data_IF_935471992239
#
_entry.id   IF_935471992239
#
_cell.length_a   1.000
_cell.length_b   1.000
_cell.length_c   1.000
_cell.angle_alpha   90.00
_cell.angle_beta   90.00
_cell.angle_gamma   90.00
#
_symmetry.space_group_name_H-M   'P 1'
#
loop_
_entity.id
_entity.type
_entity.pdbx_description
1 polymer ?
#
# COMPACT_ATOMS: atom_id res chain seq x y z
N UNK A 1 15.31 12.06 -44.15
CA UNK A 1 15.32 11.08 -42.99
C UNK A 1 15.26 11.03 -42.34
N UNK A 2 13.97 10.23 -41.98
CA UNK A 2 13.36 10.41 -40.25
C UNK A 2 14.65 9.89 -39.39
N UNK A 3 14.80 10.75 -38.38
CA UNK A 3 15.48 9.98 -36.90
C UNK A 3 14.05 9.36 -36.44
N UNK A 4 13.84 8.06 -36.28
CA UNK A 4 12.90 7.49 -35.39
C UNK A 4 14.46 6.41 -34.51
N UNK A 5 15.67 7.00 -34.59
CA UNK A 5 16.78 6.08 -33.30
C UNK A 5 16.16 6.61 -32.11
N UNK A 6 15.86 5.40 -31.51
CA UNK A 6 15.45 5.24 -29.91
C UNK A 6 14.04 5.80 -29.70
N UNK A 7 13.18 4.93 -30.29
CA UNK A 7 12.44 4.51 -29.86
C UNK A 7 12.22 3.55 -28.77
N UNK A 8 11.87 4.05 -27.31
CA UNK A 8 11.97 2.52 -26.46
C UNK A 8 11.59 1.27 -27.18
N UNK A 9 12.64 -0.14 -27.08
CA UNK A 9 12.31 -1.15 -27.98
C UNK A 9 11.53 -1.41 -26.85
N UNK A 10 9.62 -1.62 -27.40
CA UNK A 10 8.80 -2.01 -26.70
C UNK A 10 8.55 -3.46 -27.21
N UNK A 11 9.56 -4.28 -27.61
CA UNK A 11 9.43 -5.37 -27.83
C UNK A 11 9.45 -6.56 -26.50
N UNK A 12 8.29 -6.39 -26.13
CA UNK A 12 7.47 -7.25 -24.81
C UNK A 12 7.09 -8.20 -25.61
N UNK A 13 7.69 -9.13 -24.64
CA UNK A 13 6.79 -10.37 -25.11
C UNK A 13 5.76 -10.43 -24.02
N UNK A 14 5.07 -9.91 -23.19
CA UNK A 14 3.69 -9.87 -22.22
C UNK A 14 2.84 -8.39 -22.81
N UNK A 15 2.54 -9.00 -23.87
CA UNK A 15 1.33 -7.64 -23.47
C UNK A 15 0.25 -8.40 -23.35
N UNK A 16 -1.13 -7.76 -22.34
CA UNK A 16 -2.38 -7.95 -22.36
C UNK A 16 -3.27 -7.30 -22.11
N UNK A 17 -4.85 -7.54 -22.73
CA UNK A 17 -5.77 -7.17 -22.24
C UNK A 17 -5.74 -6.38 -20.36
N UNK A 18 -6.46 -5.03 -20.31
CA UNK A 18 -6.74 -5.05 -18.75
C UNK A 18 -8.06 -4.91 -18.51
N UNK A 19 -8.52 -5.68 -17.49
CA UNK A 19 -9.83 -4.95 -16.64
C UNK A 19 -9.70 -4.33 -15.38
N UNK A 20 -9.98 -3.07 -15.50
CA UNK A 20 -9.68 -2.50 -14.45
C UNK A 20 -10.59 -2.64 -13.18
N UNK A 21 -9.81 -2.79 -12.25
CA UNK A 21 -10.48 -3.97 -10.50
C UNK A 21 -10.30 -2.88 -9.95
N UNK A 22 -11.09 -2.47 -8.34
CA UNK A 22 -10.51 -1.83 -7.29
C UNK A 22 -9.85 -2.86 -6.45
N UNK A 23 -9.84 -4.27 -6.68
CA UNK A 23 -9.07 -5.51 -5.81
C UNK A 23 -7.50 -5.41 -6.27
N UNK A 24 -6.62 -4.53 -5.32
CA UNK A 24 -5.26 -4.91 -4.97
C UNK A 24 -5.14 -6.35 -4.78
N UNK A 25 -4.45 -6.66 -5.02
CA UNK A 25 -4.06 -8.60 -5.05
C UNK A 25 -2.84 -8.97 -6.08
N UNK A 26 -2.15 -10.39 -6.14
CA UNK A 26 -1.12 -10.68 -7.21
C UNK A 26 -1.37 -10.76 -8.47
N UNK A 27 -2.72 -11.24 -8.39
CA UNK A 27 -3.69 -11.34 -9.99
C UNK A 27 -3.66 -9.90 -10.70
N UNK A 28 -4.15 -9.22 -10.19
CA UNK A 28 -4.54 -7.69 -10.74
C UNK A 28 -2.97 -6.75 -10.74
N UNK A 29 -2.02 -7.01 -10.16
CA UNK A 29 -0.24 -6.38 -10.42
C UNK A 29 -0.20 -6.29 -11.77
N UNK A 30 0.31 -5.42 -12.41
CA UNK A 30 0.56 -5.41 -13.90
C UNK A 30 2.06 -5.26 -13.92
N UNK A 31 2.83 -5.55 -12.88
CA UNK A 31 4.10 -5.12 -12.76
C UNK A 31 4.83 -4.10 -13.05
N UNK A 32 4.73 -2.85 -13.00
CA UNK A 32 5.38 -1.47 -13.45
C UNK A 32 5.00 -1.48 -15.04
N UNK A 33 3.78 -2.31 -15.52
CA UNK A 33 3.78 -2.79 -16.91
C UNK A 33 3.58 -0.25 -17.71
N UNK A 34 3.63 -0.50 -18.88
CA UNK A 34 3.08 0.49 -19.91
C UNK A 34 1.60 0.53 -19.72
N UNK A 35 0.81 1.27 -20.08
CA UNK A 35 -0.35 1.22 -20.48
C UNK A 35 -0.82 1.91 -21.86
N UNK A 36 -1.00 1.14 -22.91
CA UNK A 36 -1.73 1.43 -23.82
C UNK A 36 -3.55 1.77 -23.83
N UNK A 37 -3.28 2.90 -24.65
CA UNK A 37 -4.82 3.20 -24.57
C UNK A 37 -5.67 3.07 -24.95
N UNK A 38 -6.65 1.85 -26.03
CA UNK A 38 -7.05 1.71 -26.74
C UNK A 38 -7.95 2.67 -27.75
N UNK A 39 -9.19 1.77 -28.11
CA UNK A 39 -10.14 3.13 -28.36
C UNK A 39 -11.22 3.41 -27.28
N UNK A 40 -10.94 5.01 -27.33
CA UNK A 40 -11.77 5.51 -26.23
C UNK A 40 -13.30 6.21 -26.48
N UNK A 41 -13.45 5.81 -27.66
CA UNK A 41 -15.01 6.68 -28.28
C UNK A 41 -16.17 6.99 -27.46
N UNK A 42 -16.32 6.18 -26.46
CA UNK A 42 -18.01 6.13 -25.60
C UNK A 42 -18.18 6.90 -24.57
N UNK A 43 -16.99 6.81 -23.73
CA UNK A 43 -17.74 6.86 -21.99
C UNK A 43 -16.78 8.04 -21.85
N UNK A 44 -15.88 8.54 -21.54
CA UNK A 44 -14.50 9.34 -20.91
C UNK A 44 -13.53 8.96 -21.19
N UNK A 45 -12.03 9.83 -20.46
CA UNK A 45 -10.92 10.22 -20.89
C UNK A 45 -10.36 10.00 -19.72
N UNK A 46 -10.85 9.45 -18.78
CA UNK A 46 -10.07 9.36 -17.02
C UNK A 46 -9.59 8.16 -16.78
N UNK A 47 -8.26 7.81 -16.08
CA UNK A 47 -7.74 6.67 -15.44
C UNK A 47 -7.34 6.97 -14.35
N UNK A 48 -7.53 6.07 -12.90
CA UNK A 48 -7.09 6.30 -11.74
C UNK A 48 -6.42 4.93 -12.07
N UNK A 49 -5.21 5.20 -11.68
CA UNK A 49 -3.84 3.85 -11.49
C UNK A 49 -3.17 3.99 -10.40
N UNK A 50 -2.67 3.05 -9.55
CA UNK A 50 -1.49 3.18 -8.61
C UNK A 50 0.02 2.89 -9.77
N UNK A 51 -0.02 4.39 -9.73
CA UNK A 51 1.85 3.88 -10.15
C UNK A 51 3.17 2.75 -9.51
N UNK A 52 4.03 2.56 -10.20
CA UNK A 52 4.65 1.46 -10.04
C UNK A 52 5.81 2.14 -8.68
N UNK A 53 5.96 1.04 -7.72
CA UNK A 53 6.52 1.32 -6.74
C UNK A 53 5.67 2.40 -5.60
N UNK A 54 4.34 2.48 -6.17
CA UNK A 54 3.79 3.15 -4.58
C UNK A 54 3.79 1.78 -3.88
N UNK A 55 4.43 2.09 -2.81
CA UNK A 55 4.03 1.37 -1.20
C UNK A 55 2.98 1.77 -0.38
N UNK A 56 1.59 1.03 0.40
CA UNK A 56 1.23 1.15 1.20
C UNK A 56 1.71 1.66 2.23
N UNK A 57 0.22 2.71 3.13
CA UNK A 57 0.42 2.92 4.30
C UNK A 57 1.47 1.26 4.82
N UNK A 58 2.40 1.96 5.45
CA UNK A 58 3.34 0.93 6.45
C UNK A 58 2.18 -0.01 7.33
N UNK A 59 2.13 -1.49 6.56
CA UNK A 59 1.80 -2.32 7.20
C UNK A 59 2.74 -2.99 8.69
N UNK A 60 2.19 -3.02 9.86
CA UNK A 60 3.21 -3.46 10.74
C UNK A 60 3.16 -4.76 10.67
N UNK A 61 4.47 -5.66 10.77
CA UNK A 61 4.60 -6.71 10.34
C UNK A 61 5.13 -7.24 11.12
N UNK A 62 5.33 -6.75 12.13
CA UNK A 62 6.49 -7.42 13.34
C UNK A 62 6.24 -6.34 14.33
N UNK A 63 6.62 -6.61 15.61
CA UNK A 63 7.08 -6.11 16.92
C UNK A 63 8.04 -6.84 17.64
N UNK A 64 9.35 -6.95 16.83
CA UNK A 64 10.04 -7.41 17.00
C UNK A 64 11.46 -6.15 18.01
N UNK A 65 12.23 -6.50 18.64
CA UNK A 65 13.25 -5.72 18.84
C UNK A 65 14.69 -6.45 19.27
N UNK A 66 15.25 -6.84 18.21
CA UNK A 66 16.48 -7.51 18.56
C UNK A 66 16.97 -6.17 19.26
N UNK A 67 17.62 -5.88 20.56
CA UNK A 67 18.55 -4.84 20.89
C UNK A 67 17.39 -3.07 21.27
N UNK A 68 16.64 -3.30 21.37
CA UNK A 68 15.27 -2.47 22.11
C UNK A 68 15.00 -2.89 23.27
N UNK A 69 15.17 -2.80 24.48
CA UNK A 69 14.82 -3.29 25.81
C UNK A 69 13.88 -2.28 26.13
N UNK A 70 12.86 -2.26 24.85
CA UNK A 70 11.49 -1.49 25.05
C UNK A 70 11.04 -2.73 26.15
N UNK A 71 10.35 -1.90 27.63
CA UNK A 71 9.44 -2.56 28.25
C UNK A 71 8.22 -2.85 28.44
N UNK A 72 7.85 -3.69 28.49
CA UNK A 72 6.31 -4.22 28.64
C UNK A 72 5.96 -4.06 29.52
N UNK A 73 5.91 -3.19 30.07
CA UNK A 73 5.23 -2.23 30.49
C UNK A 73 4.77 -3.13 32.25
N UNK A 74 4.23 -2.24 32.94
CA UNK A 74 3.86 -3.24 34.34
C UNK A 74 2.01 -3.00 34.58
N UNK A 75 1.07 -3.78 35.33
CA UNK A 75 -0.33 -3.47 35.21
C UNK A 75 -0.89 -3.96 34.15
N UNK A 76 -0.37 -4.71 33.06
CA UNK A 76 -1.35 -4.81 31.54
C UNK A 76 -2.05 -6.29 32.33
N UNK A 77 -3.02 -6.38 31.58
CA UNK A 77 -3.91 -7.85 31.09
C UNK A 77 -4.48 -8.13 29.78
N UNK A 78 -4.08 -9.02 29.33
CA UNK A 78 -3.81 -9.29 27.85
C UNK A 78 -5.14 -8.91 27.63
N UNK A 79 -5.64 -8.18 26.44
CA UNK A 79 -6.83 -7.79 25.75
C UNK A 79 -6.60 -7.61 24.29
N UNK A 80 -8.13 -7.53 23.30
CA UNK A 80 -7.63 -7.49 22.16
C UNK A 80 -8.06 -6.03 21.95
N UNK A 81 -7.92 -5.73 20.66
CA UNK A 81 -8.17 -4.27 19.81
C UNK A 81 -7.91 -2.74 20.96
N UNK A 82 -6.78 -3.31 21.89
CA UNK A 82 -6.00 -1.97 22.78
C UNK A 82 -5.62 -1.12 21.51
N UNK A 83 -6.04 0.51 22.24
CA UNK A 83 -5.41 0.96 21.48
C UNK A 83 -4.17 1.80 21.63
N UNK A 84 -3.53 2.57 20.62
CA UNK A 84 -1.84 2.61 20.72
C UNK A 84 -1.59 4.56 20.83
N UNK A 85 -0.92 4.43 21.34
CA UNK A 85 0.04 5.97 20.56
C UNK A 85 1.23 5.77 20.20
N UNK A 86 1.56 7.19 19.09
CA UNK A 86 2.95 6.33 18.52
C UNK A 86 3.86 8.08 18.97
N UNK A 87 5.18 8.21 18.80
CA UNK A 87 5.44 9.35 18.63
C UNK A 87 5.91 9.68 17.24
N UNK A 88 5.47 9.17 15.89
CA UNK A 88 4.80 9.35 14.86
C UNK A 88 3.98 9.83 14.40
N UNK A 89 3.68 9.92 13.43
CA UNK A 89 2.60 10.80 12.39
C UNK A 89 1.59 9.28 12.33
N UNK A 90 1.87 8.36 13.00
CA UNK A 90 0.62 6.90 12.77
C UNK A 90 -0.49 7.47 13.38
N UNK A 91 -1.56 6.86 13.22
CA UNK A 91 -2.61 7.22 13.64
C UNK A 91 -3.89 5.62 13.88
N UNK A 92 -4.34 5.56 14.63
CA UNK A 92 -5.79 4.30 14.47
C UNK A 92 -5.59 3.02 14.83
N UNK A 93 -4.08 2.46 15.03
CA UNK A 93 -3.94 1.00 15.18
C UNK A 93 -4.29 0.68 16.65
N UNK A 94 -4.82 -0.84 16.30
CA UNK A 94 -5.28 -1.26 17.61
C UNK A 94 -4.30 -2.58 17.38
N UNK A 95 -4.07 -3.29 18.67
CA UNK A 95 -3.43 -4.22 19.22
C UNK A 95 -3.79 -5.46 19.83
N UNK A 96 -3.80 -6.55 19.44
CA UNK A 96 -4.21 -7.36 20.27
C UNK A 96 -2.84 -8.05 21.51
N UNK A 97 -2.90 -7.93 22.70
CA UNK A 97 -1.83 -7.95 23.59
C UNK A 97 -1.40 -9.25 24.41
N UNK A 98 -0.58 -10.15 24.43
CA UNK A 98 -0.15 -11.19 24.79
C UNK A 98 0.82 -10.27 26.56
N UNK A 99 0.16 -10.79 27.59
CA UNK A 99 0.23 -10.59 29.02
C UNK A 99 1.11 -11.50 29.87
N UNK A 100 2.22 -11.65 30.37
CA UNK A 100 2.93 -12.37 31.00
C UNK A 100 3.55 -11.51 32.73
N UNK A 101 2.69 -12.00 33.51
CA UNK A 101 3.35 -11.40 34.82
C UNK A 101 3.50 -9.99 35.02
N UNK A 102 1.63 -9.47 34.74
CA UNK A 102 1.24 -8.16 34.25
C UNK A 102 2.16 -7.43 33.35
N UNK A 103 3.02 -7.78 32.44
CA UNK A 103 3.61 -7.34 31.09
C UNK A 103 3.03 -7.76 29.71
N UNK A 104 3.29 -6.87 28.79
CA UNK A 104 2.94 -6.98 27.87
C UNK A 104 4.17 -7.30 27.08
N UNK A 105 4.34 -8.99 26.73
CA UNK A 105 5.32 -9.84 25.99
C UNK A 105 5.54 -9.83 24.62
N UNK A 106 4.46 -9.65 24.24
CA UNK A 106 4.13 -9.55 22.36
C UNK A 106 2.45 -8.77 22.36
N UNK A 107 2.28 -8.33 21.05
CA UNK A 107 1.90 -7.84 20.68
C UNK A 107 1.32 -8.48 18.86
N UNK A 108 0.15 -7.55 18.75
CA UNK A 108 -0.44 -8.18 17.15
C UNK A 108 -1.67 -7.55 16.49
N UNK A 109 -1.67 -7.19 15.34
CA UNK A 109 -2.54 -6.25 14.73
C UNK A 109 -3.68 -6.85 15.24
N UNK A 110 -4.18 -6.40 16.06
CA UNK A 110 -6.33 -6.09 16.13
C UNK A 110 -6.92 -5.75 14.75
N UNK A 111 -8.32 -5.11 14.91
CA UNK A 111 -8.78 -4.92 13.76
C UNK A 111 -8.85 -4.11 12.89
N UNK A 112 -7.21 -2.71 13.42
CA UNK A 112 -6.82 -1.83 12.37
C UNK A 112 -5.70 -1.40 12.95
N UNK A 113 -5.14 -1.88 11.35
CA UNK A 113 -3.70 -1.82 11.69
C UNK A 113 -3.24 -0.52 11.18
N UNK A 114 -4.06 0.33 11.49
CA UNK A 114 -3.61 2.16 11.35
C UNK A 114 -3.06 2.43 10.06
N UNK A 115 -2.85 4.16 9.87
CA UNK A 115 -2.19 4.53 8.88
C UNK A 115 -1.03 5.20 9.30
N UNK A 116 -0.38 5.33 8.06
CA UNK A 116 0.84 6.73 8.53
C UNK A 116 2.38 6.15 9.18
N UNK A 117 2.07 4.86 9.83
CA UNK A 117 3.46 4.40 10.44
C UNK A 117 4.63 3.99 9.77
N UNK A 118 6.09 3.99 10.13
CA UNK A 118 6.89 4.12 9.41
C UNK A 118 8.18 3.30 10.54
N UNK A 119 8.97 3.23 9.59
CA UNK A 119 9.79 1.79 10.23
C UNK A 119 10.51 2.41 11.45
N UNK A 120 10.28 1.64 12.70
CA UNK A 120 10.98 2.91 13.83
C UNK A 120 10.25 3.75 14.57
N UNK A 121 8.90 4.01 14.53
CA UNK A 121 8.31 4.63 15.25
C UNK A 121 8.00 3.88 16.54
N UNK A 122 7.78 4.70 17.65
CA UNK A 122 7.72 3.80 18.98
C UNK A 122 6.14 4.10 18.95
N UNK A 123 5.49 2.60 19.69
CA UNK A 123 4.03 2.77 19.58
C UNK A 123 4.02 2.05 21.28
N UNK A 124 3.40 3.14 21.72
CA UNK A 124 2.98 2.62 23.23
C UNK A 124 1.56 2.21 23.39
N UNK A 125 0.84 0.53 24.19
CA UNK A 125 0.26 0.20 24.25
C UNK A 125 -0.59 0.86 25.32
N UNK A 126 -1.67 1.52 25.34
CA UNK A 126 -2.31 1.95 26.35
C UNK A 126 -2.86 1.27 27.53
N UNK A 127 -3.44 2.15 28.41
CA UNK A 127 -3.53 1.11 29.91
C UNK A 127 -2.30 0.62 30.64
N UNK A 128 -2.54 -0.24 31.46
CA UNK A 128 -1.44 -0.55 32.17
C UNK A 128 -0.82 0.63 33.27
N UNK A 129 -0.32 0.10 34.24
CA UNK A 129 0.46 1.12 35.56
C UNK A 129 1.37 1.89 34.93
N UNK A 130 2.31 1.33 33.55
CA UNK A 130 3.57 1.74 33.00
C UNK A 130 3.62 1.53 31.30
N UNK A 131 4.04 2.23 30.89
CA UNK A 131 3.70 1.89 29.16
C UNK A 131 4.81 1.33 28.40
N UNK A 132 3.99 0.25 28.24
CA UNK A 132 4.36 -0.98 27.19
C UNK A 132 4.52 -0.55 25.92
N UNK A 133 6.14 -0.25 25.52
CA UNK A 133 6.55 0.75 24.46
C UNK A 133 7.32 -0.96 23.45
N UNK A 134 6.72 -0.65 21.93
CA UNK A 134 7.26 -1.43 20.87
C UNK A 134 7.44 -0.64 19.78
N UNK A 135 8.52 -1.00 18.69
CA UNK A 135 9.26 -0.19 17.73
C UNK A 135 8.12 -0.96 16.55
N UNK A 136 8.10 -0.28 15.83
CA UNK A 136 7.35 -0.37 14.20
C UNK A 136 8.93 -1.14 13.51
N UNK A 137 8.54 -2.21 13.00
CA UNK A 137 8.91 -3.00 11.84
C UNK A 137 7.96 -2.70 10.79
N UNK A 138 7.91 -2.14 10.31
CA UNK A 138 7.25 -1.19 8.62
C UNK A 138 8.27 -2.54 7.48
N UNK A 139 6.94 -3.28 7.32
CA UNK A 139 7.50 -3.71 5.86
C UNK A 139 6.21 -2.87 5.01
N UNK A 140 6.51 -2.54 3.65
CA UNK A 140 5.85 -1.73 2.90
C UNK A 140 4.57 -2.61 2.28
N UNK A 141 3.67 -2.21 2.19
CA UNK A 141 2.19 -2.43 2.37
C UNK A 141 1.70 -2.49 0.95
N UNK A 142 0.82 -3.54 0.67
CA UNK A 142 -0.02 -3.47 -0.43
C UNK A 142 -0.61 -1.58 -0.37
N UNK A 143 0.02 -1.22 -1.78
CA UNK A 143 -1.15 0.12 -1.80
C UNK A 143 -2.41 -0.01 -1.62
N UNK A 144 -3.27 0.81 -1.45
CA UNK A 144 -4.59 1.24 -0.75
C UNK A 144 -5.41 1.66 -2.71
N UNK A 145 -6.27 1.36 -2.87
CA UNK A 145 -7.10 2.77 -3.83
C UNK A 145 -7.21 4.20 -3.46
N UNK A 146 -6.95 3.89 -2.30
CA UNK A 146 -6.78 5.72 -1.60
C UNK A 146 -5.55 6.56 -2.57
N UNK A 147 -4.65 5.71 -2.59
CA UNK A 147 -3.30 6.11 -3.21
C UNK A 147 -3.36 6.27 -4.85
N UNK A 148 -4.40 5.82 -5.39
CA UNK A 148 -4.68 6.12 -7.14
C UNK A 148 -4.92 8.09 -7.38
N UNK A 149 -3.78 7.34 -8.57
CA UNK A 149 -4.23 8.89 -9.27
C UNK A 149 -4.83 8.97 -10.34
N UNK A 150 -5.56 9.86 -10.52
CA UNK A 150 -6.35 10.06 -12.10
C UNK A 150 -5.62 10.89 -12.96
N UNK A 151 -5.10 10.11 -13.81
CA UNK A 151 -4.96 11.16 -15.54
C UNK A 151 -5.95 11.19 -15.93
N UNK A 152 -6.29 12.61 -16.47
CA UNK A 152 -6.93 12.84 -17.40
C UNK A 152 -6.79 13.08 -18.86
N UNK A 153 -7.88 13.44 -19.55
CA UNK A 153 -7.81 14.01 -20.88
C UNK A 153 -7.12 13.09 -21.95
N UNK A 154 -7.18 11.79 -21.65
CA UNK A 154 -6.43 10.75 -22.28
C UNK A 154 -6.74 10.43 -23.95
N UNK A 155 -5.99 10.28 -24.51
CA UNK A 155 -6.20 10.22 -26.02
C UNK A 155 -5.89 8.67 -26.89
N UNK A 156 -7.35 8.06 -27.64
CA UNK A 156 -6.64 6.98 -27.99
C UNK A 156 -5.70 6.68 -28.82
N UNK A 157 -5.18 6.17 -28.75
CA UNK A 157 -3.97 5.51 -29.51
C UNK A 157 -2.46 6.29 -28.60
N UNK A 158 -2.90 6.86 -27.13
CA UNK A 158 -1.66 6.97 -26.72
C UNK A 158 -1.40 5.92 -25.71
N UNK A 159 0.03 6.25 -24.76
CA UNK A 159 0.74 5.59 -23.79
C UNK A 159 0.10 6.44 -22.35
N UNK A 160 -0.10 5.75 -21.37
CA UNK A 160 -0.05 6.46 -19.98
C UNK A 160 2.18 6.95 -19.64
N UNK A 161 2.12 8.24 -19.14
CA UNK A 161 3.52 8.34 -19.17
C UNK A 161 4.58 8.03 -18.21
N UNK A 162 3.31 7.24 -17.29
CA UNK A 162 4.19 6.12 -16.23
C UNK A 162 3.98 4.73 -15.99
N UNK A 163 4.51 4.25 -15.44
CA UNK A 163 5.06 2.21 -15.46
C UNK A 163 3.44 2.28 -14.45
N UNK A 164 2.87 1.78 -14.64
CA UNK A 164 1.46 1.31 -13.42
C UNK A 164 1.61 -0.21 -13.14
N UNK A 165 1.31 -0.34 -12.16
CA UNK A 165 1.03 -1.76 -10.72
C UNK A 165 -0.85 -1.99 -10.93
N UNK A 166 -1.37 -1.08 -10.89
CA UNK A 166 -2.97 -1.49 -11.00
C UNK A 166 -3.48 -0.31 -11.77
N UNK A 167 -4.80 -0.77 -12.21
CA UNK A 167 -5.50 0.17 -12.77
C UNK A 167 -6.87 -0.12 -11.80
N UNK A 168 -7.85 0.72 -11.32
CA UNK A 168 -8.34 0.70 -10.59
C UNK A 168 -10.06 1.16 -11.49
N UNK A 169 -10.95 0.34 -10.84
CA UNK A 169 -12.43 0.50 -11.63
C UNK A 169 -13.17 1.62 -11.50
N UNK A 170 -13.08 2.10 -9.84
CA UNK A 170 -13.93 3.54 -9.33
C UNK A 170 -12.87 4.53 -9.85
N UNK A 171 -12.90 5.62 -10.82
CA UNK A 171 -12.18 6.59 -11.39
C UNK A 171 -11.58 6.10 -12.81
N UNK A 172 -11.73 5.06 -13.41
CA UNK A 172 -11.63 5.05 -14.62
C UNK A 172 -12.55 4.99 -15.95
N UNK A 173 -12.68 5.53 -16.68
CA UNK A 173 -13.51 5.82 -17.92
C UNK A 173 -12.88 5.10 -19.02
N UNK A 174 -11.81 5.21 -19.43
CA UNK A 174 -11.62 4.39 -21.01
C UNK A 174 -11.27 3.29 -20.90
N UNK A 175 -11.74 2.90 -22.09
CA UNK A 175 -11.97 1.42 -22.56
C UNK A 175 -10.69 0.67 -22.93
N UNK A 176 -10.49 -0.28 -23.41
CA UNK A 176 -9.78 -1.25 -24.22
C UNK A 176 -8.29 -1.04 -23.72
N UNK A 177 -8.02 -1.19 -22.70
CA UNK A 177 -6.59 -1.20 -21.88
C UNK A 177 -5.35 -2.00 -22.11
N UNK A 178 -4.43 -2.15 -22.39
CA UNK A 178 -3.62 -2.80 -22.72
C UNK A 178 -2.20 -2.94 -21.96
N UNK A 179 -1.99 -3.89 -21.22
CA UNK A 179 -0.79 -3.44 -20.61
C UNK A 179 0.36 -4.28 -21.16
N UNK A 180 1.55 -3.36 -21.38
CA UNK A 180 3.03 -4.09 -22.16
C UNK A 180 4.12 -4.17 -20.92
N UNK A 181 4.48 -5.05 -21.16
CA UNK A 181 5.66 -5.15 -20.37
C UNK A 181 7.26 -6.11 -20.28
#
# INVERSE_FOLDING_TARGET
MGQFGNQPDFATNNVRAIAPSDTINFANNLGGSLIYIGDNTTTGTDMKVIVAGTVGPSVINGFSSPGYTGSGGTGYTAANNVATTTNGAGVNLTVNTTVVDNAVISIVIGNNAGTGYLNGDLITVTGGGANAVFRVEATAGAPTSAQGVVFKGLQTGGFLPVTVDYVLATGTTVEQLVAAQ
#
